data_IF_501346643991
#
_entry.id   IF_501346643991
#
_cell.length_a   1.000
_cell.length_b   1.000
_cell.length_c   1.000
_cell.angle_alpha   90.00
_cell.angle_beta   90.00
_cell.angle_gamma   90.00
#
_symmetry.space_group_name_H-M   'P 1'
#
loop_
_entity.id
_entity.type
_entity.pdbx_description
1 polymer ?
#
# COMPACT_ATOMS: atom_id res chain seq x y z
N UNK A 1 -31.47 -19.21 -18.65
CA UNK A 1 -31.13 -18.96 -17.14
C UNK A 1 -31.30 -20.11 -16.18
N UNK A 2 -31.31 -21.25 -16.27
CA UNK A 2 -32.10 -22.38 -15.47
C UNK A 2 -30.82 -23.35 -15.09
N UNK A 3 -29.77 -23.82 -16.06
CA UNK A 3 -28.53 -24.84 -16.05
C UNK A 3 -27.77 -24.19 -14.65
N UNK A 4 -27.62 -23.10 -14.47
CA UNK A 4 -26.67 -23.13 -13.83
C UNK A 4 -26.88 -22.96 -12.10
N UNK A 5 -28.05 -23.08 -12.10
CA UNK A 5 -28.60 -23.30 -10.36
C UNK A 5 -28.68 -24.15 -10.07
N UNK A 6 -28.92 -25.49 -10.65
CA UNK A 6 -28.99 -26.65 -10.57
C UNK A 6 -27.83 -27.79 -10.55
N UNK A 7 -26.68 -26.92 -11.21
CA UNK A 7 -25.26 -27.77 -10.61
C UNK A 7 -25.03 -26.94 -9.42
N UNK A 8 -25.30 -25.43 -8.78
CA UNK A 8 -24.75 -25.15 -7.77
C UNK A 8 -25.54 -26.22 -6.73
N UNK A 9 -26.76 -26.67 -6.92
CA UNK A 9 -27.28 -27.18 -6.06
C UNK A 9 -26.97 -28.72 -5.56
N UNK A 10 -26.67 -29.70 -6.57
CA UNK A 10 -25.76 -30.56 -7.09
C UNK A 10 -24.57 -30.56 -6.37
N UNK A 11 -23.80 -29.77 -6.69
CA UNK A 11 -22.15 -29.45 -6.25
C UNK A 11 -22.82 -29.11 -4.84
N UNK A 12 -23.64 -28.84 -4.04
CA UNK A 12 -24.06 -28.87 -2.52
C UNK A 12 -23.76 -30.17 -1.74
N UNK A 13 -24.42 -30.94 -2.71
CA UNK A 13 -24.52 -32.24 -2.48
C UNK A 13 -23.34 -33.29 -2.27
N UNK A 14 -22.59 -32.95 -2.91
CA UNK A 14 -21.28 -33.78 -3.00
C UNK A 14 -20.40 -33.18 -1.88
N UNK A 15 -20.12 -32.63 -2.13
CA UNK A 15 -19.29 -31.77 -0.51
C UNK A 15 -19.63 -32.58 1.27
N UNK A 16 -19.11 -33.70 0.87
CA UNK A 16 -19.52 -34.73 1.82
C UNK A 16 -19.98 -34.33 3.49
N UNK A 17 -20.36 -34.60 4.07
CA UNK A 17 -21.20 -34.52 5.74
C UNK A 17 -19.45 -34.81 6.37
N UNK A 18 -18.44 -35.00 5.89
CA UNK A 18 -16.98 -35.24 6.79
C UNK A 18 -16.20 -34.20 6.69
N UNK A 19 -16.48 -32.67 6.38
CA UNK A 19 -15.49 -31.76 6.06
C UNK A 19 -15.25 -31.32 7.50
N UNK A 20 -16.76 -31.12 8.10
CA UNK A 20 -16.96 -30.55 9.67
C UNK A 20 -16.25 -31.35 10.48
N UNK A 21 -16.72 -32.96 10.41
CA UNK A 21 -15.71 -33.96 11.00
C UNK A 21 -14.38 -33.92 10.40
N UNK A 22 -14.27 -33.95 9.24
CA UNK A 22 -12.41 -33.61 9.31
C UNK A 22 -11.35 -32.51 10.19
N UNK A 23 -12.51 -31.39 9.84
CA UNK A 23 -11.81 -30.39 10.95
C UNK A 23 -12.07 -30.61 12.41
N UNK A 24 -12.95 -31.43 12.57
CA UNK A 24 -13.39 -31.73 14.27
C UNK A 24 -12.48 -32.37 14.47
N UNK A 25 -12.35 -33.73 14.34
CA UNK A 25 -11.54 -35.03 14.45
C UNK A 25 -9.69 -33.93 14.09
N UNK A 26 -9.38 -33.63 12.79
CA UNK A 26 -7.71 -32.91 13.31
C UNK A 26 -7.39 -31.92 14.48
N UNK A 27 -8.70 -31.60 14.82
CA UNK A 27 -8.40 -30.03 16.00
C UNK A 27 -8.39 -31.36 16.99
N UNK A 28 -9.06 -32.33 17.19
CA UNK A 28 -8.81 -33.08 18.70
C UNK A 28 -7.73 -34.27 18.11
N UNK A 29 -7.56 -34.65 17.43
CA UNK A 29 -5.74 -34.89 17.42
C UNK A 29 -4.76 -34.13 17.57
N UNK A 30 -4.83 -33.13 17.49
CA UNK A 30 -3.69 -31.74 17.42
C UNK A 30 -3.84 -31.24 18.80
N UNK A 31 -5.05 -31.53 19.80
CA UNK A 31 -5.30 -31.38 20.84
C UNK A 31 -4.74 -32.39 21.74
N UNK A 32 -5.19 -34.09 21.45
CA UNK A 32 -4.46 -34.88 21.90
C UNK A 32 -2.79 -34.79 21.99
N UNK A 33 -1.91 -34.55 20.78
CA UNK A 33 -0.66 -33.89 20.90
C UNK A 33 0.23 -33.08 21.46
N UNK A 34 -1.28 -32.27 22.38
CA UNK A 34 -0.43 -31.04 22.53
C UNK A 34 -0.28 -31.38 24.71
N UNK A 35 0.30 -31.12 24.95
CA UNK A 35 0.92 -31.55 26.19
C UNK A 35 -0.15 -30.88 27.24
N UNK A 36 -0.38 -31.73 28.83
CA UNK A 36 -1.93 -30.83 29.33
C UNK A 36 -1.40 -29.50 29.81
N UNK A 37 -0.50 -29.15 30.19
CA UNK A 37 0.11 -27.74 30.98
C UNK A 37 -0.38 -26.57 29.45
N UNK A 38 -0.59 -26.98 28.64
CA UNK A 38 -0.76 -26.07 27.48
C UNK A 38 -2.13 -25.71 27.15
N UNK A 39 -3.07 -27.30 27.40
CA UNK A 39 -4.08 -27.14 27.08
C UNK A 39 -4.91 -26.51 28.57
N UNK A 40 -4.27 -26.27 29.37
CA UNK A 40 -4.48 -25.60 30.42
C UNK A 40 -4.44 -24.22 30.30
N UNK A 41 -3.72 -23.70 29.80
CA UNK A 41 -2.86 -22.56 29.46
C UNK A 41 -4.01 -21.62 28.56
N UNK A 42 -3.83 -22.49 27.50
CA UNK A 42 -5.31 -22.26 26.39
C UNK A 42 -6.54 -22.33 27.07
N UNK A 43 -7.08 -23.15 28.11
CA UNK A 43 -8.26 -22.89 28.46
C UNK A 43 -9.21 -23.93 27.60
N UNK A 44 -8.50 -25.04 26.86
CA UNK A 44 -9.19 -26.12 26.28
C UNK A 44 -8.96 -27.51 26.77
N UNK A 45 -8.81 -27.11 28.19
CA UNK A 45 -9.53 -28.69 28.89
C UNK A 45 -10.90 -28.35 29.39
N UNK A 46 -11.82 -29.19 29.33
CA UNK A 46 -13.01 -29.21 30.02
C UNK A 46 -12.80 -29.28 31.34
N UNK A 47 -11.78 -28.96 31.92
CA UNK A 47 -11.15 -29.62 33.37
C UNK A 47 -12.58 -28.32 34.34
N UNK A 48 -13.10 -29.23 35.03
CA UNK A 48 -14.44 -28.19 36.02
C UNK A 48 -14.65 -29.28 37.66
N UNK A 49 -14.61 -28.33 37.92
CA UNK A 49 -15.13 -29.03 39.67
C UNK A 49 -16.37 -29.41 40.16
N UNK A 50 -16.75 -30.67 40.14
CA UNK A 50 -17.63 -31.57 40.82
C UNK A 50 -17.80 -31.47 42.37
N UNK A 51 -19.10 -31.06 42.48
CA UNK A 51 -19.25 -30.93 44.06
C UNK A 51 -20.33 -31.89 44.06
N UNK A 52 -20.07 -32.64 44.83
CA UNK A 52 -21.68 -33.82 45.48
C UNK A 52 -21.54 -34.37 46.67
N UNK A 53 -22.87 -33.47 47.46
CA UNK A 53 -23.40 -34.10 49.07
C UNK A 53 -23.72 -35.14 48.95
N UNK A 54 -22.87 -35.83 49.53
CA UNK A 54 -23.30 -37.31 50.43
C UNK A 54 -23.73 -36.97 51.84
N UNK A 55 -25.24 -37.17 52.21
CA UNK A 55 -25.26 -37.15 53.36
C UNK A 55 -24.75 -35.65 54.24
N UNK A 56 -23.73 -36.20 55.10
CA UNK A 56 -22.74 -35.22 55.91
C UNK A 56 -21.71 -34.72 55.87
N UNK A 57 -21.32 -35.23 54.00
CA UNK A 57 -20.15 -34.84 53.38
C UNK A 57 -20.24 -34.27 52.11
N UNK A 58 -19.50 -33.10 51.50
CA UNK A 58 -19.17 -32.30 50.65
C UNK A 58 -18.42 -32.85 49.78
N UNK A 59 -17.75 -33.98 48.50
CA UNK A 59 -17.11 -34.69 47.81
C UNK A 59 -16.97 -33.79 46.80
N UNK A 60 -15.88 -33.98 46.31
CA UNK A 60 -15.24 -32.49 45.61
C UNK A 60 -14.65 -33.01 44.22
N UNK A 61 -14.93 -33.63 43.86
CA UNK A 61 -13.94 -34.07 42.03
C UNK A 61 -13.79 -33.21 41.17
N UNK A 62 -12.36 -33.61 40.80
CA UNK A 62 -12.06 -32.86 39.26
C UNK A 62 -12.33 -34.00 38.02
N UNK A 63 -13.16 -33.01 37.23
CA UNK A 63 -13.56 -33.91 36.14
C UNK A 63 -12.42 -33.37 34.56
N UNK A 64 -11.31 -34.46 34.27
CA UNK A 64 -10.65 -33.91 33.06
C UNK A 64 -10.69 -34.08 32.04
N UNK A 65 -12.50 -34.94 31.65
CA UNK A 65 -13.15 -35.62 30.31
C UNK A 65 -12.35 -36.80 30.52
N UNK A 66 -10.80 -37.05 30.99
CA UNK A 66 -10.53 -38.40 30.70
C UNK A 66 -10.66 -39.14 31.91
N UNK A 67 -10.62 -38.39 33.21
CA UNK A 67 -10.51 -39.06 34.36
C UNK A 67 -11.25 -38.03 35.32
N UNK A 68 -12.20 -38.96 36.25
CA UNK A 68 -12.53 -38.53 37.53
C UNK A 68 -11.78 -38.88 38.79
N UNK A 69 -11.24 -37.33 38.85
CA UNK A 69 -10.15 -37.45 40.41
C UNK A 69 -10.99 -37.02 41.91
N UNK A 70 -10.63 -37.73 42.68
CA UNK A 70 -11.19 -37.10 44.30
C UNK A 70 -10.25 -36.12 44.68
N UNK A 71 -10.66 -35.10 44.73
CA UNK A 71 -10.05 -33.45 45.57
C UNK A 71 -10.18 -33.60 46.74
N UNK A 72 -10.68 -33.75 47.39
CA UNK A 72 -11.13 -33.58 48.50
C UNK A 72 -12.40 -33.78 49.48
N UNK A 73 -12.95 -33.77 50.69
CA UNK A 73 -13.99 -34.45 51.32
C UNK A 73 -14.36 -33.21 52.11
N UNK A 74 -15.22 -32.56 52.71
CA UNK A 74 -15.63 -31.73 53.44
C UNK A 74 -16.94 -32.04 54.27
N UNK A 75 -16.78 -31.79 55.74
CA UNK A 75 -17.72 -31.69 56.68
C UNK A 75 -19.15 -31.08 56.05
N UNK A 76 -20.29 -31.18 55.88
CA UNK A 76 -21.37 -30.54 55.64
C UNK A 76 -22.23 -29.97 56.96
N UNK A 77 -22.56 -28.65 57.34
CA UNK A 77 -22.52 -27.45 55.93
C UNK A 77 -21.20 -27.27 55.93
N UNK A 78 -20.94 -26.54 55.01
CA UNK A 78 -19.90 -25.85 54.45
C UNK A 78 -19.85 -25.06 53.82
N UNK A 79 -19.44 -23.53 54.17
CA UNK A 79 -19.35 -22.65 53.29
C UNK A 79 -18.44 -21.69 52.04
N UNK A 80 -18.77 -21.78 51.26
CA UNK A 80 -17.94 -21.70 50.13
C UNK A 80 -16.32 -20.68 49.91
N UNK A 81 -16.36 -19.92 51.27
CA UNK A 81 -15.61 -19.05 51.73
C UNK A 81 -14.29 -20.01 52.49
N UNK A 82 -15.10 -21.28 53.12
CA UNK A 82 -14.10 -22.44 54.10
C UNK A 82 -13.63 -23.17 52.68
N UNK A 83 -14.37 -23.93 51.59
CA UNK A 83 -13.85 -24.30 50.61
C UNK A 83 -12.90 -23.53 49.90
N UNK A 84 -12.69 -22.29 49.58
CA UNK A 84 -11.65 -21.56 48.67
C UNK A 84 -10.39 -21.40 49.62
N UNK A 85 -10.29 -21.34 50.98
CA UNK A 85 -9.19 -21.74 52.15
C UNK A 85 -8.13 -23.19 51.48
N UNK A 86 -9.39 -23.69 51.51
CA UNK A 86 -8.59 -25.24 51.40
C UNK A 86 -8.19 -25.28 49.75
N UNK A 87 -8.91 -25.13 48.99
CA UNK A 87 -8.42 -24.94 47.41
C UNK A 87 -7.07 -24.43 47.37
N UNK A 88 -6.16 -25.69 46.27
CA UNK A 88 -5.49 -24.56 45.92
C UNK A 88 -5.69 -23.59 44.71
N UNK A 89 -4.74 -23.00 44.47
CA UNK A 89 -4.90 -21.41 43.18
C UNK A 89 -5.45 -21.96 41.81
N UNK A 90 -5.48 -23.09 41.52
CA UNK A 90 -5.14 -24.17 40.07
C UNK A 90 -6.55 -24.15 39.70
N UNK A 91 -7.20 -24.59 41.38
CA UNK A 91 -8.75 -25.65 41.19
C UNK A 91 -9.60 -24.41 41.62
N UNK A 92 -9.27 -23.03 41.91
CA UNK A 92 -9.76 -21.90 42.17
C UNK A 92 -10.99 -21.39 41.40
N UNK A 93 -9.66 -21.41 39.98
CA UNK A 93 -10.05 -20.70 38.56
C UNK A 93 -10.96 -21.95 37.58
N UNK A 94 -10.95 -22.87 38.43
CA UNK A 94 -12.05 -24.17 37.22
C UNK A 94 -13.66 -23.42 37.72
N UNK A 95 -14.60 -23.92 36.91
CA UNK A 95 -15.98 -23.59 36.56
C UNK A 95 -16.51 -24.47 38.15
N UNK A 96 -17.10 -24.51 38.83
CA UNK A 96 -17.40 -25.32 39.99
C UNK A 96 -18.82 -25.49 39.01
N UNK A 97 -19.46 -27.15 39.32
CA UNK A 97 -20.39 -27.99 38.65
C UNK A 97 -20.84 -28.28 40.21
N UNK A 98 -22.55 -27.88 40.32
CA UNK A 98 -23.15 -29.16 41.58
C UNK A 98 -23.81 -30.45 41.02
N UNK A 99 -23.63 -31.78 40.95
CA UNK A 99 -23.21 -32.51 40.45
C UNK A 99 -24.38 -33.19 41.55
N UNK A 100 -26.51 -33.06 41.01
CA UNK A 100 -27.40 -33.63 41.72
C UNK A 100 -27.56 -35.26 41.44
N UNK A 101 -28.20 -35.86 42.23
CA UNK A 101 -28.08 -37.72 42.01
C UNK A 101 -28.99 -37.77 41.19
N UNK A 102 -29.11 -39.14 40.61
CA UNK A 102 -29.53 -39.27 39.41
C UNK A 102 -31.41 -39.58 39.53
N UNK A 103 -31.73 -39.28 40.85
CA UNK A 103 -33.38 -39.62 40.85
C UNK A 103 -33.74 -37.95 40.94
N UNK A 104 -32.71 -36.86 40.95
CA UNK A 104 -33.11 -35.83 40.79
C UNK A 104 -33.44 -35.27 39.19
N UNK A 105 -33.33 -35.93 38.42
CA UNK A 105 -33.38 -35.99 37.18
C UNK A 105 -34.05 -37.00 36.56
N UNK A 106 -34.85 -36.38 35.09
CA UNK A 106 -35.47 -37.64 34.77
C UNK A 106 -34.49 -37.09 33.03
N UNK A 107 -34.18 -38.95 33.04
CA UNK A 107 -33.42 -39.56 31.55
C UNK A 107 -34.03 -39.71 30.78
N UNK A 108 -34.16 -39.63 29.21
CA UNK A 108 -35.02 -40.28 28.14
C UNK A 108 -33.94 -40.26 26.98
N UNK A 109 -33.71 -41.61 26.64
CA UNK A 109 -32.46 -41.46 25.04
C UNK A 109 -33.77 -41.78 24.23
N UNK A 110 -33.08 -40.53 23.16
CA UNK A 110 -34.41 -40.34 21.96
C UNK A 110 -33.02 -40.45 20.63
N UNK A 111 -33.86 -40.65 19.65
CA UNK A 111 -32.98 -41.12 18.21
C UNK A 111 -33.61 -39.73 17.73
N UNK A 112 -32.61 -39.53 16.96
CA UNK A 112 -33.00 -37.71 15.90
C UNK A 112 -32.23 -38.47 14.76
N UNK A 113 -32.52 -37.60 13.25
CA UNK A 113 -31.71 -37.34 12.09
C UNK A 113 -30.55 -37.12 12.23
N UNK A 114 -29.18 -37.59 11.69
CA UNK A 114 -28.10 -36.86 12.20
C UNK A 114 -28.20 -35.09 11.52
N UNK A 115 -29.09 -35.47 10.51
CA UNK A 115 -29.29 -33.64 10.24
C UNK A 115 -29.33 -33.05 11.59
N UNK A 116 -30.14 -33.16 12.46
CA UNK A 116 -30.10 -32.42 13.69
C UNK A 116 -29.31 -31.92 14.65
N UNK A 117 -27.62 -32.78 14.45
CA UNK A 117 -26.64 -32.21 15.09
C UNK A 117 -25.89 -31.06 15.29
N UNK A 118 -26.43 -30.33 14.06
CA UNK A 118 -26.15 -28.70 14.55
C UNK A 118 -27.14 -28.21 15.51
N UNK A 119 -28.02 -28.28 16.07
CA UNK A 119 -29.31 -27.69 16.54
C UNK A 119 -30.49 -28.43 17.33
N UNK A 120 -29.59 -29.81 18.11
CA UNK A 120 -29.90 -30.40 18.73
C UNK A 120 -30.68 -30.14 19.84
N UNK A 121 -30.10 -28.62 20.59
CA UNK A 121 -30.87 -28.31 21.49
C UNK A 121 -32.56 -27.79 21.17
N UNK A 122 -32.64 -27.43 20.11
CA UNK A 122 -33.50 -26.60 19.56
C UNK A 122 -34.89 -27.30 19.19
N UNK A 123 -34.18 -29.10 18.66
CA UNK A 123 -34.57 -30.11 18.28
C UNK A 123 -35.64 -31.03 19.21
N UNK A 124 -34.36 -30.93 20.30
CA UNK A 124 -35.04 -31.93 21.58
C UNK A 124 -35.88 -30.55 22.41
N UNK A 125 -35.99 -29.35 22.07
CA UNK A 125 -36.58 -28.41 22.55
C UNK A 125 -38.68 -28.65 22.60
N UNK A 126 -38.71 -29.17 21.24
CA UNK A 126 -39.95 -29.65 20.53
C UNK A 126 -40.48 -31.38 20.70
N UNK A 127 -39.43 -31.75 21.37
CA UNK A 127 -39.58 -33.12 21.92
C UNK A 127 -40.20 -33.17 23.33
N UNK A 128 -39.85 -32.44 24.14
CA UNK A 128 -39.81 -32.42 25.72
C UNK A 128 -41.48 -32.57 25.92
N UNK A 129 -42.50 -32.18 25.14
CA UNK A 129 -43.77 -32.16 25.32
C UNK A 129 -44.34 -33.97 25.14
N UNK A 130 -43.18 -34.36 24.50
CA UNK A 130 -43.91 -35.76 23.97
C UNK A 130 -43.01 -36.93 24.11
N UNK A 131 -41.96 -36.49 24.97
CA UNK A 131 -41.07 -37.44 25.58
C UNK A 131 -41.00 -37.35 27.34
N UNK A 132 -41.83 -36.61 28.12
CA UNK A 132 -41.74 -36.48 29.19
C UNK A 132 -43.01 -35.95 29.59
N UNK A 133 -43.28 -36.08 31.03
CA UNK A 133 -44.67 -35.76 31.42
C UNK A 133 -44.82 -34.52 31.71
N UNK A 134 -44.10 -33.04 31.48
CA UNK A 134 -43.89 -32.04 31.59
C UNK A 134 -43.75 -31.43 30.37
N UNK A 135 -44.32 -29.77 30.26
CA UNK A 135 -43.87 -28.71 29.36
C UNK A 135 -42.52 -28.09 29.04
N UNK A 136 -42.08 -27.98 28.10
CA UNK A 136 -40.71 -27.28 28.09
C UNK A 136 -40.76 -26.11 28.67
N UNK A 137 -41.90 -25.14 29.14
CA UNK A 137 -41.93 -23.87 30.00
C UNK A 137 -41.61 -24.39 31.47
N UNK A 138 -42.02 -25.59 32.18
CA UNK A 138 -41.87 -25.67 33.64
C UNK A 138 -40.80 -26.58 33.96
N UNK A 139 -39.72 -26.95 32.77
CA UNK A 139 -38.76 -27.70 33.29
C UNK A 139 -37.29 -27.18 32.79
N UNK A 140 -35.87 -27.23 32.92
CA UNK A 140 -34.67 -26.73 32.40
C UNK A 140 -34.47 -28.32 31.98
N UNK A 141 -33.52 -28.18 31.19
CA UNK A 141 -33.16 -29.60 30.53
C UNK A 141 -32.33 -29.16 29.35
N UNK A 142 -30.97 -29.83 29.17
CA UNK A 142 -29.73 -30.17 28.19
C UNK A 142 -29.83 -31.72 27.39
N UNK A 143 -29.06 -31.19 26.89
CA UNK A 143 -28.83 -32.87 25.95
C UNK A 143 -27.39 -33.23 25.60
N UNK A 144 -27.23 -34.71 26.08
CA UNK A 144 -26.02 -35.16 25.86
C UNK A 144 -26.06 -36.02 24.15
N UNK A 145 -24.85 -36.17 23.57
CA UNK A 145 -24.71 -37.02 22.60
C UNK A 145 -24.32 -38.20 23.28
N UNK A 146 -24.74 -39.55 22.24
CA UNK A 146 -24.33 -40.62 22.91
C UNK A 146 -23.19 -41.36 22.02
N UNK A 147 -23.81 -41.80 20.71
CA UNK A 147 -23.58 -42.22 19.87
C UNK A 147 -23.93 -41.94 18.60
N UNK A 148 -23.65 -42.00 17.48
CA UNK A 148 -23.55 -42.15 16.14
C UNK A 148 -24.14 -43.73 15.51
N UNK A 149 -25.51 -43.99 15.32
CA UNK A 149 -26.17 -45.13 14.63
C UNK A 149 -25.60 -45.61 13.30
N UNK A 150 -25.12 -46.76 12.81
CA UNK A 150 -24.94 -47.35 11.71
C UNK A 150 -26.32 -46.57 10.69
N UNK A 151 -27.50 -46.65 11.11
CA UNK A 151 -28.31 -45.84 10.30
C UNK A 151 -28.44 -44.52 9.57
N UNK A 152 -27.24 -43.75 10.10
CA UNK A 152 -27.63 -42.18 10.18
C UNK A 152 -28.45 -41.62 10.90
N UNK A 153 -28.68 -42.45 12.11
CA UNK A 153 -29.38 -41.76 13.26
C UNK A 153 -28.36 -41.62 14.24
N UNK A 154 -28.93 -40.32 14.91
CA UNK A 154 -28.28 -40.24 16.27
C UNK A 154 -28.65 -40.57 17.41
N UNK A 155 -28.10 -41.11 18.18
CA UNK A 155 -28.60 -41.62 19.34
C UNK A 155 -28.03 -40.48 20.30
N UNK A 156 -29.12 -39.35 21.44
CA UNK A 156 -28.94 -38.80 22.27
C UNK A 156 -29.70 -39.40 23.85
N UNK A 157 -29.57 -38.47 24.79
CA UNK A 157 -30.07 -38.29 25.98
C UNK A 157 -30.22 -36.45 26.43
N UNK A 158 -31.93 -37.12 26.43
CA UNK A 158 -32.51 -35.74 26.89
C UNK A 158 -32.42 -35.98 28.31
N UNK A 159 -31.98 -35.17 29.32
CA UNK A 159 -31.62 -34.79 30.78
C UNK A 159 -32.68 -33.10 31.21
N UNK A 160 -33.73 -33.46 31.83
CA UNK A 160 -34.65 -32.71 32.34
C UNK A 160 -34.50 -32.84 33.80
N UNK A 161 -34.73 -31.34 34.61
CA UNK A 161 -35.10 -31.19 35.78
C UNK A 161 -36.51 -30.45 35.87
N UNK A 162 -37.33 -30.44 36.76
CA UNK A 162 -38.38 -29.52 36.51
C UNK A 162 -38.02 -28.55 37.66
N UNK A 163 -38.27 -27.33 37.37
CA UNK A 163 -38.29 -25.71 37.45
C UNK A 163 -38.24 -25.52 38.79
N UNK A 164 -39.40 -26.53 39.39
CA UNK A 164 -39.60 -26.36 40.89
C UNK A 164 -38.39 -27.03 41.88
N UNK A 165 -37.76 -28.48 41.38
CA UNK A 165 -37.25 -28.95 41.81
C UNK A 165 -35.64 -28.22 41.92
N UNK A 166 -35.24 -27.60 40.80
CA UNK A 166 -34.14 -26.93 40.43
C UNK A 166 -34.19 -26.01 41.76
N UNK A 167 -35.40 -25.05 41.93
CA UNK A 167 -35.78 -23.91 42.62
C UNK A 167 -35.78 -23.80 44.19
N UNK A 168 -36.37 -25.35 44.64
CA UNK A 168 -36.04 -25.74 45.97
C UNK A 168 -34.46 -26.13 45.85
N UNK A 169 -33.31 -26.78 44.79
CA UNK A 169 -32.53 -27.14 45.76
C UNK A 169 -31.69 -25.72 45.55
N UNK A 170 -31.82 -25.31 45.17
CA UNK A 170 -31.07 -23.27 44.87
C UNK A 170 -31.17 -23.27 46.04
N UNK A 171 -32.39 -23.01 46.37
CA UNK A 171 -32.44 -22.25 48.30
C UNK A 171 -32.17 -23.47 49.14
N UNK A 172 -31.66 -25.19 49.03
CA UNK A 172 -31.48 -25.84 50.11
C UNK A 172 -29.61 -25.15 49.87
N UNK A 173 -29.47 -24.99 48.68
CA UNK A 173 -27.83 -24.79 48.06
C UNK A 173 -27.38 -23.42 48.63
N UNK A 174 -28.39 -22.31 48.97
CA UNK A 174 -28.29 -21.57 49.56
C UNK A 174 -26.83 -20.54 48.65
N UNK A 175 -25.70 -20.01 49.12
CA UNK A 175 -24.78 -19.37 48.96
C UNK A 175 -24.24 -20.05 47.72
N UNK A 176 -24.37 -21.74 47.62
CA UNK A 176 -23.69 -21.78 46.88
C UNK A 176 -24.48 -22.13 45.18
N UNK A 177 -25.65 -21.79 45.20
CA UNK A 177 -26.57 -21.32 44.09
C UNK A 177 -25.64 -20.84 43.53
N UNK A 178 -24.92 -19.41 43.65
CA UNK A 178 -24.85 -17.99 43.47
C UNK A 178 -23.14 -18.36 42.80
N UNK A 179 -22.97 -19.41 43.25
CA UNK A 179 -21.14 -19.22 42.71
C UNK A 179 -20.68 -20.68 41.93
N UNK A 180 -21.85 -21.62 41.47
CA UNK A 180 -21.71 -22.06 40.14
C UNK A 180 -22.17 -21.88 38.89
N UNK A 181 -21.53 -22.41 38.09
CA UNK A 181 -21.30 -22.10 36.46
C UNK A 181 -22.40 -22.72 35.96
N UNK A 182 -22.52 -24.27 36.54
CA UNK A 182 -23.12 -24.83 36.32
C UNK A 182 -24.16 -26.44 37.17
N UNK A 183 -25.10 -26.77 36.77
CA UNK A 183 -25.54 -27.79 37.65
C UNK A 183 -25.41 -29.22 36.33
N UNK A 184 -24.81 -30.59 36.79
CA UNK A 184 -24.39 -31.15 36.28
C UNK A 184 -25.67 -32.99 37.33
N UNK A 185 -25.72 -33.76 36.48
CA UNK A 185 -26.40 -34.77 37.35
C UNK A 185 -25.49 -36.03 37.46
N UNK A 186 -25.74 -37.02 37.98
CA UNK A 186 -25.07 -38.37 37.97
C UNK A 186 -25.43 -39.03 37.29
N UNK A 187 -25.35 -40.44 36.47
CA UNK A 187 -25.29 -41.97 36.18
C UNK A 187 -26.44 -42.48 37.00
N UNK A 188 -26.16 -42.51 37.31
CA UNK A 188 -26.22 -43.60 38.98
C UNK A 188 -25.22 -44.78 39.33
N UNK A 189 -24.34 -44.21 38.96
CA UNK A 189 -23.14 -45.10 39.08
C UNK A 189 -21.77 -44.28 39.70
N UNK A 190 -22.06 -43.16 40.09
CA UNK A 190 -21.13 -41.62 40.37
C UNK A 190 -20.31 -41.25 39.60
N UNK A 191 -20.89 -41.15 38.18
CA UNK A 191 -20.22 -40.81 36.73
C UNK A 191 -21.44 -39.43 36.33
N UNK A 192 -20.34 -38.43 36.18
CA UNK A 192 -21.38 -37.04 35.96
C UNK A 192 -22.12 -37.29 34.48
N UNK A 193 -23.13 -36.68 33.53
CA UNK A 193 -23.86 -37.09 32.68
C UNK A 193 -22.86 -35.90 31.65
N UNK A 194 -22.51 -34.29 32.30
CA UNK A 194 -21.74 -33.73 31.43
C UNK A 194 -22.62 -32.80 30.60
N UNK A 195 -23.57 -32.76 31.11
CA UNK A 195 -24.64 -31.93 31.30
C UNK A 195 -24.92 -30.35 31.90
N UNK A 196 -25.17 -29.24 31.16
CA UNK A 196 -25.62 -28.32 32.44
C UNK A 196 -27.19 -27.35 32.26
N UNK A 197 -27.75 -28.31 33.50
CA UNK A 197 -29.18 -27.71 33.79
C UNK A 197 -29.50 -26.48 34.35
N UNK A 198 -28.15 -25.57 34.52
CA UNK A 198 -28.82 -24.34 34.68
C UNK A 198 -28.96 -23.31 34.21
N UNK A 199 -29.62 -22.25 33.94
CA UNK A 199 -29.99 -21.43 33.06
C UNK A 199 -28.84 -20.44 32.73
N UNK A 200 -28.76 -20.19 31.46
CA UNK A 200 -27.81 -19.34 31.52
C UNK A 200 -27.72 -17.50 31.63
N UNK A 201 -28.52 -17.49 32.42
CA UNK A 201 -28.20 -16.01 33.23
C UNK A 201 -28.15 -16.19 34.68
N UNK A 202 -28.34 -17.66 35.31
CA UNK A 202 -27.78 -17.72 37.15
C UNK A 202 -26.62 -18.45 36.81
N UNK A 203 -25.73 -18.55 35.82
CA UNK A 203 -24.49 -18.99 35.38
C UNK A 203 -23.57 -17.84 36.12
N UNK A 204 -22.11 -18.45 36.64
CA UNK A 204 -21.43 -17.32 36.89
C UNK A 204 -20.50 -17.73 36.18
N UNK A 205 -19.86 -16.74 35.47
CA UNK A 205 -19.02 -16.49 34.51
C UNK A 205 -17.35 -16.26 34.95
N UNK A 206 -17.09 -17.53 35.15
CA UNK A 206 -15.40 -17.69 35.46
C UNK A 206 -15.13 -16.90 34.49
N UNK A 207 -13.60 -16.36 34.58
CA UNK A 207 -12.68 -15.96 33.62
C UNK A 207 -12.28 -16.96 32.36
N UNK A 208 -12.56 -16.86 31.36
CA UNK A 208 -11.85 -17.36 30.24
C UNK A 208 -10.99 -17.30 29.67
N UNK A 209 -9.70 -18.24 30.19
CA UNK A 209 -8.07 -17.90 30.41
C UNK A 209 -8.03 -17.70 28.45
N UNK A 210 -8.66 -18.07 27.48
CA UNK A 210 -8.97 -17.84 26.48
C UNK A 210 -9.08 -16.29 26.02
N UNK A 211 -9.64 -15.78 26.52
CA UNK A 211 -10.21 -14.09 26.52
C UNK A 211 -8.60 -13.51 26.56
N UNK A 212 -7.65 -13.62 27.59
CA UNK A 212 -6.43 -13.37 27.80
C UNK A 212 -5.57 -13.40 26.45
N UNK A 213 -5.23 -15.35 26.07
CA UNK A 213 -4.84 -15.31 24.61
C UNK A 213 -5.35 -15.04 23.71
N UNK A 214 -6.83 -14.61 23.40
CA UNK A 214 -6.99 -13.88 22.02
C UNK A 214 -6.70 -12.20 21.96
N UNK A 215 -6.50 -12.02 22.94
CA UNK A 215 -6.38 -10.01 23.42
C UNK A 215 -4.77 -10.22 22.72
N UNK A 216 -4.12 -11.49 23.43
CA UNK A 216 -2.56 -10.96 23.10
C UNK A 216 -2.58 -11.18 21.85
N UNK A 217 -2.83 -12.16 20.92
CA UNK A 217 -2.80 -12.67 19.88
C UNK A 217 -3.80 -11.27 18.64
N UNK A 218 -4.75 -11.04 19.38
CA UNK A 218 -5.31 -9.33 18.82
C UNK A 218 -4.34 -8.76 18.54
N UNK A 219 -3.02 -8.28 19.75
CA UNK A 219 -2.35 -7.13 19.73
C UNK A 219 -1.17 -7.34 18.81
N UNK A 220 -0.84 -8.91 18.99
CA UNK A 220 0.20 -8.98 18.03
C UNK A 220 -0.09 -9.08 16.66
N UNK A 221 -1.34 -9.15 16.07
CA UNK A 221 -1.89 -9.12 15.08
C UNK A 221 -1.77 -7.24 14.60
N UNK A 222 -1.95 -6.66 15.30
CA UNK A 222 -2.04 -5.13 15.12
C UNK A 222 -0.38 -4.36 15.32
N UNK A 223 0.17 -5.40 15.90
CA UNK A 223 1.62 -4.82 15.86
C UNK A 223 2.22 -5.56 14.55
N UNK A 224 2.17 -6.69 14.27
CA UNK A 224 2.63 -7.29 12.79
C UNK A 224 1.64 -6.34 11.86
N UNK A 225 0.91 -6.19 11.59
CA UNK A 225 0.19 -4.71 10.42
C UNK A 225 1.19 -3.54 10.40
N UNK A 226 1.06 -3.03 11.43
CA UNK A 226 1.88 -2.03 11.85
C UNK A 226 3.74 -1.86 11.48
N UNK A 227 4.47 -3.23 11.74
CA UNK A 227 5.56 -3.36 10.82
C UNK A 227 5.25 -3.80 9.46
N UNK A 228 4.08 -4.24 8.54
CA UNK A 228 4.16 -4.71 7.60
C UNK A 228 3.99 -3.54 7.13
N UNK A 229 2.86 -2.30 7.23
CA UNK A 229 2.67 -1.06 7.31
C UNK A 229 3.91 -0.44 6.62
N UNK A 230 4.90 -0.09 7.96
CA UNK A 230 6.12 0.77 7.91
C UNK A 230 7.10 0.28 6.91
N UNK A 231 7.33 -1.10 6.49
CA UNK A 231 8.31 -1.93 5.81
C UNK A 231 7.24 -1.41 4.23
N UNK A 232 6.33 -0.97 3.98
CA UNK A 232 5.59 -0.79 3.05
C UNK A 232 5.91 0.62 2.23
N UNK A 233 5.45 1.43 3.54
CA UNK A 233 5.82 2.69 3.59
C UNK A 233 7.26 3.10 2.99
N UNK A 234 8.48 2.09 3.79
CA UNK A 234 9.61 2.10 2.99
C UNK A 234 10.45 1.70 1.77
N UNK A 235 9.81 1.04 1.47
CA UNK A 235 10.11 0.52 0.17
C UNK A 235 9.42 1.50 -0.85
N UNK A 236 7.92 1.67 -0.65
CA UNK A 236 7.71 2.96 -1.35
C UNK A 236 8.52 4.30 -1.69
N UNK A 237 9.33 4.80 -0.46
CA UNK A 237 10.37 6.05 -0.31
C UNK A 237 10.90 5.80 -1.31
N UNK A 238 11.93 4.34 -0.74
CA UNK A 238 13.26 4.09 -1.59
C UNK A 238 12.92 4.04 -3.08
N UNK A 239 11.82 3.53 -3.42
CA UNK A 239 11.43 3.59 -5.25
C UNK A 239 11.56 5.19 -5.62
N UNK A 240 10.96 5.65 -4.77
CA UNK A 240 10.30 6.95 -5.21
C UNK A 240 11.97 7.75 -5.24
N UNK A 241 12.89 7.57 -4.20
CA UNK A 241 14.05 8.26 -4.32
C UNK A 241 14.87 7.47 -5.45
N UNK A 242 15.04 6.44 -5.58
CA UNK A 242 15.27 5.99 -7.17
C UNK A 242 14.76 6.88 -7.86
N UNK A 243 13.87 6.81 -8.66
CA UNK A 243 13.22 7.76 -9.68
C UNK A 243 12.91 9.06 -9.62
N UNK A 244 13.50 9.68 -8.35
CA UNK A 244 13.98 11.12 -7.90
C UNK A 244 15.31 10.95 -9.05
N UNK A 245 16.08 10.30 -8.69
CA UNK A 245 17.84 10.26 -8.79
C UNK A 245 17.83 10.10 -10.02
N UNK A 246 16.98 8.96 -10.32
CA UNK A 246 16.79 8.94 -12.50
C UNK A 246 16.52 10.14 -13.31
N UNK A 247 15.69 10.96 -12.83
CA UNK A 247 14.78 11.91 -13.26
C UNK A 247 16.22 13.14 -12.97
N UNK A 248 16.69 13.37 -12.00
CA UNK A 248 17.86 14.45 -11.92
C UNK A 248 19.09 14.15 -12.70
N UNK A 249 19.33 12.88 -12.80
CA UNK A 249 20.20 12.38 -13.83
C UNK A 249 20.23 12.91 -14.95
N UNK A 250 18.96 12.61 -15.59
CA UNK A 250 18.53 13.00 -16.86
C UNK A 250 17.86 14.25 -17.01
N UNK A 251 18.25 15.18 -16.69
CA UNK A 251 17.79 16.41 -16.21
C UNK A 251 18.57 17.16 -16.67
N UNK A 252 20.23 16.51 -15.88
CA UNK A 252 21.21 17.32 -16.05
C UNK A 252 22.47 17.17 -17.37
N UNK A 253 22.30 15.25 -18.10
CA UNK A 253 22.15 15.19 -19.16
C UNK A 253 21.13 16.24 -20.37
N UNK A 254 19.79 16.57 -20.08
CA UNK A 254 19.55 17.08 -20.63
C UNK A 254 19.60 18.86 -20.98
N UNK A 255 20.31 19.03 -20.03
CA UNK A 255 20.92 20.68 -19.54
C UNK A 255 22.10 20.89 -20.59
N UNK A 256 23.00 20.26 -20.46
CA UNK A 256 23.97 20.08 -21.41
C UNK A 256 23.81 19.55 -22.77
N UNK A 257 23.39 18.87 -22.82
CA UNK A 257 22.60 18.89 -24.24
C UNK A 257 22.31 20.46 -24.61
N UNK A 258 20.83 20.44 -23.98
CA UNK A 258 20.45 22.31 -24.43
C UNK A 258 21.86 23.29 -24.52
N UNK A 259 22.72 23.33 -23.41
CA UNK A 259 23.78 24.80 -23.58
C UNK A 259 24.95 24.27 -24.62
N UNK A 260 25.24 23.01 -25.52
CA UNK A 260 25.81 22.31 -26.13
C UNK A 260 25.32 22.91 -27.60
N UNK A 261 24.14 22.66 -27.28
CA UNK A 261 22.76 23.30 -28.51
C UNK A 261 23.07 24.79 -29.04
N UNK A 262 22.97 25.63 -27.82
CA UNK A 262 23.04 26.96 -27.71
C UNK A 262 24.48 27.43 -27.89
N UNK A 263 25.24 26.75 -27.79
CA UNK A 263 26.90 27.05 -28.23
C UNK A 263 27.07 27.08 -29.52
N UNK A 264 26.22 26.03 -30.47
CA UNK A 264 26.79 25.58 -31.72
C UNK A 264 25.53 26.47 -31.88
N UNK A 265 24.32 26.74 -31.97
CA UNK A 265 23.57 28.39 -32.77
C UNK A 265 24.23 29.54 -32.54
N UNK A 266 24.98 29.56 -31.46
CA UNK A 266 25.55 31.15 -31.40
C UNK A 266 26.76 31.10 -32.49
N UNK A 267 27.62 29.78 -32.47
CA UNK A 267 28.69 29.78 -33.66
C UNK A 267 27.80 30.03 -35.19
N UNK A 268 27.12 29.31 -34.99
CA UNK A 268 26.54 29.40 -36.79
C UNK A 268 26.07 30.76 -36.71
N UNK A 269 25.28 31.54 -35.59
CA UNK A 269 24.91 32.55 -35.99
C UNK A 269 26.17 33.70 -36.19
N UNK A 270 26.62 33.46 -35.00
CA UNK A 270 28.18 34.49 -35.33
C UNK A 270 29.20 33.94 -36.81
N UNK A 271 28.80 32.96 -37.62
CA UNK A 271 29.45 32.67 -38.96
C UNK A 271 29.04 33.63 -39.75
N UNK A 272 27.34 33.15 -39.69
CA UNK A 272 26.49 34.02 -40.57
C UNK A 272 26.75 35.51 -40.57
N UNK A 273 26.63 36.10 -39.06
CA UNK A 273 26.82 37.64 -39.20
C UNK A 273 28.21 37.89 -39.66
N UNK A 274 29.33 37.50 -39.41
CA UNK A 274 30.69 37.56 -40.04
C UNK A 274 30.54 37.55 -41.72
N UNK A 275 29.62 36.13 -42.40
CA UNK A 275 29.30 36.54 -43.78
C UNK A 275 28.62 37.59 -43.93
N UNK A 276 27.68 37.92 -43.48
CA UNK A 276 26.96 39.43 -43.48
C UNK A 276 27.95 40.74 -43.76
N UNK A 277 28.59 40.88 -42.62
CA UNK A 277 29.53 41.84 -42.83
C UNK A 277 30.66 41.93 -43.66
N UNK A 278 30.88 41.01 -44.38
CA UNK A 278 31.82 40.18 -45.49
C UNK A 278 31.52 40.99 -46.77
N UNK A 279 30.06 41.09 -46.87
CA UNK A 279 29.57 40.75 -48.51
C UNK A 279 29.18 42.77 -48.19
N UNK A 280 29.08 42.74 -47.31
CA UNK A 280 28.35 44.27 -47.31
C UNK A 280 29.73 45.44 -48.44
N UNK A 281 30.80 44.44 -48.23
CA UNK A 281 32.14 45.34 -48.76
C UNK A 281 32.52 44.68 -49.85
N UNK A 282 33.08 45.26 -51.09
CA UNK A 282 33.49 44.74 -52.30
C UNK A 282 34.67 44.29 -51.99
N UNK A 283 34.70 43.09 -52.53
CA UNK A 283 36.08 42.35 -52.29
C UNK A 283 37.44 43.14 -52.62
N UNK A 284 38.45 43.26 -51.86
CA UNK A 284 39.67 43.83 -52.55
C UNK A 284 40.13 44.10 -53.72
N UNK A 285 40.05 42.44 -54.34
CA UNK A 285 40.29 41.75 -55.72
C UNK A 285 39.35 42.50 -56.88
N UNK A 286 38.00 42.95 -56.21
CA UNK A 286 36.94 43.68 -56.95
C UNK A 286 37.56 44.77 -57.58
N UNK A 287 37.61 45.73 -55.88
CA UNK A 287 37.83 46.75 -56.30
C UNK A 287 39.44 47.09 -57.11
N UNK A 288 40.88 46.65 -57.25
CA UNK A 288 41.53 46.20 -57.51
C UNK A 288 41.46 45.88 -59.19
N UNK A 289 40.67 44.56 -59.83
CA UNK A 289 39.83 44.73 -60.99
C UNK A 289 39.74 46.06 -61.43
N UNK A 290 38.62 46.89 -60.97
CA UNK A 290 37.69 47.62 -61.43
C UNK A 290 39.10 49.11 -61.32
N UNK A 291 39.76 49.20 -60.53
CA UNK A 291 40.83 50.34 -61.00
C UNK A 291 41.77 50.18 -62.13
N UNK A 292 42.40 49.25 -62.20
CA UNK A 292 42.57 48.54 -63.51
C UNK A 292 41.83 48.81 -64.59
N UNK A 293 40.88 48.56 -64.68
CA UNK A 293 39.98 48.78 -65.98
C UNK A 293 39.98 50.80 -65.94
N UNK A 294 39.66 51.34 -64.85
CA UNK A 294 39.42 52.64 -65.28
C UNK A 294 40.68 53.93 -65.29
N UNK A 295 42.10 53.17 -64.86
CA UNK A 295 43.04 53.63 -65.09
C UNK A 295 43.52 53.66 -66.59
N UNK A 296 43.88 54.95 -67.03
CA UNK A 296 44.77 55.26 -68.14
C UNK A 296 45.77 54.77 -68.23
N UNK A 297 46.61 53.91 -69.28
CA UNK A 297 47.91 54.17 -69.21
C UNK A 297 49.10 54.79 -69.05
N UNK A 298 48.35 56.64 -69.55
CA UNK A 298 49.46 57.12 -68.66
C UNK A 298 49.61 57.23 -67.16
N UNK A 299 48.87 57.04 -66.46
CA UNK A 299 48.53 56.71 -64.75
C UNK A 299 49.11 56.05 -64.43
N UNK A 300 49.88 56.64 -63.01
CA UNK A 300 51.16 55.09 -62.40
C UNK A 300 50.52 55.73 -60.80
N UNK A 301 50.31 54.55 -59.95
CA UNK A 301 49.82 54.44 -58.89
C UNK A 301 51.08 54.14 -57.92
N UNK A 302 51.26 55.44 -57.06
CA UNK A 302 52.34 54.80 -56.17
C UNK A 302 51.78 54.04 -54.77
N UNK A 303 50.65 54.96 -54.36
CA UNK A 303 50.52 54.23 -52.92
C UNK A 303 48.50 53.96 -53.06
N UNK A 304 47.92 52.77 -52.59
CA UNK A 304 46.72 52.69 -52.65
C UNK A 304 46.52 51.86 -51.25
N UNK A 305 45.70 53.18 -50.60
CA UNK A 305 45.03 52.64 -49.06
C UNK A 305 43.37 52.63 -48.95
N UNK A 306 43.14 51.42 -48.93
CA UNK A 306 41.57 51.40 -48.17
C UNK A 306 41.33 51.45 -46.60
N UNK A 307 40.56 52.20 -46.28
CA UNK A 307 40.45 52.61 -44.81
C UNK A 307 38.95 52.70 -44.23
N UNK A 308 38.49 51.41 -44.25
CA UNK A 308 37.06 51.39 -43.76
C UNK A 308 36.20 51.90 -45.16
N UNK A 309 35.57 52.26 -45.10
CA UNK A 309 34.91 52.96 -46.47
C UNK A 309 35.66 54.25 -47.45
N UNK A 310 36.93 54.47 -47.25
CA UNK A 310 37.51 55.61 -48.00
C UNK A 310 38.61 54.83 -48.74
N UNK A 311 38.22 55.02 -49.46
CA UNK A 311 39.60 54.78 -50.67
C UNK A 311 40.53 56.05 -51.40
N UNK A 312 41.70 55.85 -50.74
CA UNK A 312 43.10 57.20 -51.39
C UNK A 312 43.74 56.54 -51.97
N UNK A 313 44.17 56.94 -53.13
CA UNK A 313 44.94 56.99 -54.44
C UNK A 313 45.77 57.91 -54.26
N UNK A 314 46.87 57.67 -54.70
CA UNK A 314 48.09 58.47 -54.71
C UNK A 314 48.99 58.26 -55.88
N UNK A 315 49.36 58.91 -57.28
CA UNK A 315 50.25 58.52 -57.68
C UNK A 315 50.32 60.05 -58.74
N UNK A 316 50.97 59.68 -59.95
CA UNK A 316 51.24 60.40 -61.45
C UNK A 316 50.44 60.13 -62.17
N UNK A 317 49.88 61.29 -63.03
CA UNK A 317 49.17 61.53 -63.73
C UNK A 317 49.26 62.62 -65.07
N UNK A 318 49.12 61.80 -66.50
CA UNK A 318 48.89 62.91 -67.34
C UNK A 318 47.88 63.95 -67.26
N UNK A 319 46.67 62.92 -66.80
CA UNK A 319 45.85 63.83 -66.72
C UNK A 319 44.61 63.59 -66.00
N UNK A 320 45.58 64.42 -64.45
CA UNK A 320 44.73 64.25 -63.00
C UNK A 320 43.61 64.59 -62.75
N UNK A 321 43.15 65.73 -63.85
CA UNK A 321 41.43 66.16 -63.48
C UNK A 321 40.54 65.40 -64.26
N UNK A 322 40.98 64.16 -65.36
CA UNK A 322 39.85 63.60 -66.41
C UNK A 322 39.88 63.12 -65.36
N UNK A 323 40.60 61.94 -64.34
CA UNK A 323 40.37 60.90 -63.30
C UNK A 323 39.13 61.12 -62.52
N UNK A 324 38.85 62.18 -62.06
CA UNK A 324 38.08 62.48 -61.57
C UNK A 324 36.41 61.79 -62.19
N UNK A 325 36.32 62.28 -63.09
CA UNK A 325 35.42 62.26 -64.04
C UNK A 325 35.18 60.60 -64.39
N UNK A 326 36.35 59.57 -64.58
CA UNK A 326 36.50 58.75 -65.17
C UNK A 326 36.07 57.63 -63.61
N UNK A 327 36.52 58.02 -62.81
CA UNK A 327 36.27 57.14 -61.64
C UNK A 327 34.58 57.61 -61.06
N UNK A 328 34.10 58.49 -61.07
CA UNK A 328 32.68 58.66 -60.85
C UNK A 328 31.71 57.80 -61.90
N UNK A 329 32.46 57.67 -62.79
CA UNK A 329 31.16 56.91 -63.81
C UNK A 329 31.14 55.13 -63.42
N UNK A 330 32.17 54.85 -62.21
CA UNK A 330 31.93 53.46 -61.51
C UNK A 330 30.83 53.09 -60.46
N UNK A 331 30.26 52.24 -60.28
CA UNK A 331 29.47 51.70 -59.64
C UNK A 331 29.80 51.63 -58.02
N UNK A 332 30.65 51.26 -58.03
CA UNK A 332 31.24 51.39 -56.57
C UNK A 332 32.22 52.15 -55.85
N UNK A 333 32.25 53.25 -56.43
CA UNK A 333 32.46 54.50 -55.23
C UNK A 333 31.50 56.11 -55.63
N UNK A 334 31.18 56.54 -54.65
CA UNK A 334 31.10 57.84 -54.88
C UNK A 334 31.62 59.04 -53.96
N UNK A 335 31.34 60.01 -54.48
CA UNK A 335 31.97 61.04 -53.98
C UNK A 335 33.60 60.93 -54.18
N UNK A 336 34.23 61.05 -55.11
CA UNK A 336 35.31 61.16 -55.77
C UNK A 336 35.85 62.41 -55.52
N UNK A 337 36.49 62.73 -54.98
CA UNK A 337 36.62 64.03 -54.93
C UNK A 337 38.89 64.13 -54.93
N UNK A 338 39.45 65.06 -55.39
CA UNK A 338 40.87 65.43 -55.66
C UNK A 338 41.25 66.31 -54.44
N UNK A 339 41.97 66.08 -53.27
CA UNK A 339 42.52 66.93 -52.07
C UNK A 339 43.48 66.74 -52.07
N UNK A 340 44.06 66.68 -52.67
CA UNK A 340 45.97 67.04 -52.98
C UNK A 340 45.88 68.55 -53.96
N UNK A 341 46.85 69.14 -53.97
CA UNK A 341 47.24 70.02 -54.98
C UNK A 341 48.07 69.05 -55.88
N UNK A 342 47.53 69.97 -56.83
CA UNK A 342 48.00 69.49 -58.45
C UNK A 342 49.70 70.12 -58.55
N UNK A 343 51.14 68.78 -58.07
CA UNK A 343 52.15 69.69 -58.13
C UNK A 343 52.68 69.26 -59.33
N UNK A 344 52.67 70.18 -60.15
CA UNK A 344 53.65 70.02 -61.30
C UNK A 344 54.87 69.34 -61.08
N UNK A 345 55.60 68.02 -61.76
CA UNK A 345 56.88 68.02 -61.05
C UNK A 345 57.74 67.93 -62.19
N UNK A 346 58.71 68.74 -61.52
CA UNK A 346 59.35 69.23 -63.22
C UNK A 346 60.28 68.67 -64.06
N UNK A 347 60.37 67.14 -63.63
CA UNK A 347 60.49 66.36 -64.66
C UNK A 347 60.28 66.16 -66.18
N UNK A 348 61.20 65.90 -67.39
CA UNK A 348 60.90 66.31 -68.42
C UNK A 348 59.38 65.35 -69.38
N UNK A 349 58.77 65.09 -68.47
CA UNK A 349 57.22 64.14 -68.97
C UNK A 349 55.86 64.72 -68.61
N UNK A 350 56.04 66.12 -67.95
CA UNK A 350 54.50 66.80 -68.16
C UNK A 350 53.62 65.77 -66.99
N UNK A 351 53.97 65.51 -65.73
CA UNK A 351 53.27 64.24 -65.33
C UNK A 351 52.56 65.38 -63.82
N UNK A 352 51.59 65.16 -63.18
CA UNK A 352 50.99 65.81 -62.19
C UNK A 352 50.69 65.05 -61.32
N UNK A 353 51.35 65.15 -59.58
CA UNK A 353 50.75 64.47 -58.46
C UNK A 353 49.80 64.64 -58.30
N UNK A 354 48.54 63.66 -57.84
CA UNK A 354 47.44 63.76 -57.91
C UNK A 354 47.32 62.74 -56.39
N UNK A 355 46.49 63.38 -55.24
CA UNK A 355 45.88 62.70 -54.09
C UNK A 355 44.31 62.25 -54.34
N UNK A 356 43.77 61.43 -54.40
CA UNK A 356 42.53 61.37 -54.75
C UNK A 356 42.09 60.50 -53.32
N UNK A 357 40.86 60.82 -53.12
CA UNK A 357 39.58 59.78 -52.07
C UNK A 357 38.61 59.67 -52.31
N UNK A 358 37.69 58.61 -52.44
CA UNK A 358 36.95 58.31 -52.79
C UNK A 358 36.27 57.35 -51.37
N UNK A 359 34.59 57.67 -51.53
CA UNK A 359 33.98 56.91 -50.83
C UNK A 359 33.36 55.49 -51.18
N UNK A 360 33.77 54.35 -50.59
CA UNK A 360 33.27 53.38 -51.40
C UNK A 360 31.70 53.26 -50.95
N UNK A 361 31.26 52.26 -52.07
CA UNK A 361 29.42 52.11 -52.16
C UNK A 361 28.92 50.73 -51.62
N UNK A 362 28.79 50.05 -50.48
CA UNK A 362 28.01 48.78 -50.42
C UNK A 362 27.51 48.20 -51.49
N UNK A 363 27.89 46.79 -52.13
CA UNK A 363 27.03 46.57 -53.29
C UNK A 363 25.35 46.23 -53.12
N UNK A 364 24.60 46.88 -54.18
CA UNK A 364 23.37 46.43 -54.13
C UNK A 364 22.87 44.77 -54.52
N UNK A 365 23.03 44.15 -53.56
CA UNK A 365 22.84 42.82 -53.36
C UNK A 365 22.97 42.01 -52.18
N UNK A 366 23.98 42.94 -51.16
CA UNK A 366 23.81 42.57 -49.11
C UNK A 366 22.26 42.34 -49.18
N UNK A 367 21.55 41.14 -48.16
CA UNK A 367 20.37 41.40 -48.19
C UNK A 367 20.95 42.18 -46.28
N UNK A 368 19.65 43.18 -46.58
CA UNK A 368 19.27 44.27 -45.27
C UNK A 368 19.60 43.24 -44.45
N UNK A 369 20.40 43.35 -43.33
CA UNK A 369 20.43 42.47 -42.13
C UNK A 369 19.08 42.28 -41.54
N UNK A 370 18.39 41.26 -41.57
CA UNK A 370 16.77 41.01 -40.98
C UNK A 370 16.89 41.96 -39.17
N UNK A 371 16.24 42.67 -39.36
CA UNK A 371 15.95 42.98 -37.73
C UNK A 371 15.93 41.69 -37.42
N UNK A 372 16.18 42.01 -35.83
CA UNK A 372 15.77 41.09 -34.84
C UNK A 372 14.48 40.88 -34.63
N UNK A 373 13.78 39.46 -34.92
CA UNK A 373 11.93 39.70 -34.59
C UNK A 373 12.25 39.43 -33.26
N UNK A 374 10.89 40.24 -32.42
CA UNK A 374 11.48 40.35 -30.84
C UNK A 374 10.76 38.74 -30.28
N UNK A 375 11.96 38.77 -29.71
CA UNK A 375 11.60 37.39 -28.94
C UNK A 375 10.48 37.19 -28.48
N UNK A 376 9.65 36.55 -28.78
CA UNK A 376 8.02 35.75 -28.56
C UNK A 376 8.44 34.91 -26.85
N UNK A 377 7.98 35.25 -25.61
CA UNK A 377 8.36 34.61 -24.65
C UNK A 377 7.11 33.56 -24.99
N UNK A 378 7.54 32.22 -24.23
CA UNK A 378 7.23 31.33 -24.29
C UNK A 378 7.43 30.90 -22.87
N UNK A 379 6.53 31.36 -21.48
CA UNK A 379 7.18 31.16 -20.36
C UNK A 379 5.87 31.27 -19.34
N UNK A 380 4.26 31.06 -19.66
CA UNK A 380 3.52 31.11 -19.04
C UNK A 380 2.93 29.38 -18.64
N UNK A 381 3.93 28.98 -17.61
CA UNK A 381 3.70 27.67 -17.31
C UNK A 381 2.47 27.97 -15.78
N UNK A 382 1.44 28.22 -16.07
CA UNK A 382 0.27 28.41 -15.06
C UNK A 382 -1.01 27.48 -15.77
N UNK A 383 -1.31 26.44 -14.81
CA UNK A 383 -2.87 26.01 -15.00
C UNK A 383 -3.08 25.32 -15.76
N UNK A 384 -3.60 23.69 -15.74
CA UNK A 384 -4.29 22.59 -16.30
C UNK A 384 -4.37 22.11 -14.62
N UNK A 385 -6.24 21.85 -14.73
CA UNK A 385 -6.54 21.13 -13.33
C UNK A 385 -6.46 19.51 -13.73
#
# INVERSE_FOLDING_TARGET
>A
MTAWRDSLVQARGRFAPGVGNGLRWWRRSLLAWLPLRWQWAMGWSRSRLLLSRHAEQLVLRRDTATQLQAVAELPWPTTPADLERVLDARLRALPRHWVLPAAAVLRRPLRLPAAAAPRLRDVVGFEIDRQTPFEASQVHYDVRELDTLPDGQLQVELVVIPRQALEQWSQQAGSWAQQLAGVDADDGTGQPLGVNLLPPTQRRVTHDPMRRWNLLLAVATVVLLALAGTQLLDNRQAAADRLRGQVDAAAHDARRVAAQRQQLQELVDGAAFLEGKRAEHASTVELWNELTRLLPDGTYLEKLSVEGNTLQLIGLSREASQLVSLLQDSPLWRKVNLTGVLQADGGAAGRDRFTLTAELQPLPGAPAAAAPAPEVADGNAANTP
#
